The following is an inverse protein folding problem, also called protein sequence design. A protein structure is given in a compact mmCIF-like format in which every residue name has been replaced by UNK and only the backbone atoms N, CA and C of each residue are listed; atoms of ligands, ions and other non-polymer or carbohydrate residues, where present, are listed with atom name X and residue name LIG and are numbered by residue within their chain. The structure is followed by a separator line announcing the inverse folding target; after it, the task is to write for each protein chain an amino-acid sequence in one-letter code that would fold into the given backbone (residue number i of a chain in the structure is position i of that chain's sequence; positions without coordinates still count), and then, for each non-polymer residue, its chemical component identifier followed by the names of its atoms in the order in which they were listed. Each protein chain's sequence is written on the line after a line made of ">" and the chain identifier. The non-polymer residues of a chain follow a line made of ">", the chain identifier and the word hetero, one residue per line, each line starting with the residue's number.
data_IF_936086209833
#
_entry.id   IF_936086209833
#
_cell.length_a   1.000
_cell.length_b   1.000
_cell.length_c   1.000
_cell.angle_alpha   90.00
_cell.angle_beta   90.00
_cell.angle_gamma   90.00
#
_symmetry.space_group_name_H-M   'P 1'
#
loop_
_entity.id
_entity.type
_entity.pdbx_description
1 polymer ?
#
# COMPACT_ATOMS: atom_id res chain seq x y z
N UNK A 1 -20.37 -10.89 53.37
CA UNK A 1 -20.18 -9.39 53.79
C UNK A 1 -18.69 -9.46 53.34
N UNK A 2 -18.13 -10.49 52.95
CA UNK A 2 -16.55 -10.37 52.01
C UNK A 2 -16.95 -10.26 50.63
N UNK A 3 -17.85 -10.45 49.80
CA UNK A 3 -17.75 -10.41 48.20
C UNK A 3 -18.07 -8.50 48.12
N UNK A 4 -18.90 -8.08 48.90
CA UNK A 4 -18.98 -6.29 49.13
C UNK A 4 -17.79 -5.83 49.04
N UNK A 5 -17.43 -6.31 49.94
CA UNK A 5 -15.77 -5.57 50.03
C UNK A 5 -14.65 -5.69 48.91
N UNK A 6 -14.54 -7.22 48.16
CA UNK A 6 -14.23 -7.42 47.14
C UNK A 6 -14.43 -6.42 46.18
N UNK A 7 -15.62 -6.50 45.59
CA UNK A 7 -16.04 -5.53 44.85
C UNK A 7 -16.15 -4.07 44.77
N UNK A 8 -16.31 -3.68 46.09
CA UNK A 8 -15.61 -2.29 46.32
C UNK A 8 -13.95 -1.77 46.07
N UNK A 9 -13.25 -2.95 46.38
CA UNK A 9 -11.80 -2.66 46.09
C UNK A 9 -11.59 -2.95 44.32
N UNK A 10 -12.00 -3.56 43.85
CA UNK A 10 -11.95 -4.07 42.45
C UNK A 10 -12.17 -2.45 42.08
N UNK A 11 -13.65 -2.26 42.21
CA UNK A 11 -13.80 -0.51 41.54
C UNK A 11 -12.99 0.62 41.85
N UNK A 12 -12.33 0.55 43.19
CA UNK A 12 -11.40 1.66 43.52
C UNK A 12 -10.01 1.69 42.92
N UNK A 13 -9.51 0.63 43.01
CA UNK A 13 -8.16 0.27 42.04
C UNK A 13 -8.37 0.21 40.42
N UNK A 14 -10.31 0.06 40.02
CA UNK A 14 -10.16 -0.01 38.55
C UNK A 14 -10.35 1.61 38.42
N UNK A 15 -11.14 2.27 38.82
CA UNK A 15 -10.86 4.19 38.61
C UNK A 15 -9.34 4.94 39.06
N UNK A 16 -8.59 4.39 40.06
CA UNK A 16 -7.56 4.94 40.01
C UNK A 16 -6.85 4.40 39.13
N UNK A 17 -6.79 3.23 38.75
CA UNK A 17 -5.70 3.08 37.55
C UNK A 17 -6.72 3.58 35.92
N UNK A 18 -7.56 4.25 35.54
CA UNK A 18 -8.31 4.59 34.80
C UNK A 18 -7.83 6.24 34.90
N UNK A 19 -7.68 6.52 36.19
CA UNK A 19 -7.38 8.17 36.51
C UNK A 19 -5.73 8.35 36.07
N UNK A 20 -4.88 7.17 36.17
CA UNK A 20 -3.95 7.34 35.74
C UNK A 20 -3.19 7.02 34.01
N UNK A 21 -4.14 6.75 33.62
CA UNK A 21 -4.12 6.78 32.32
C UNK A 21 -4.32 7.72 31.65
N UNK A 22 -5.56 8.39 32.04
CA UNK A 22 -6.38 9.84 31.60
C UNK A 22 -5.47 11.17 31.89
N UNK A 23 -4.44 10.98 33.34
CA UNK A 23 -4.16 12.14 33.70
C UNK A 23 -2.69 11.97 33.23
N UNK A 24 -2.43 11.15 32.21
CA UNK A 24 -0.80 10.84 31.56
C UNK A 24 -0.25 10.33 32.61
N UNK A 25 -0.35 9.97 33.89
CA UNK A 25 0.98 9.20 34.93
C UNK A 25 1.16 7.76 34.25
N UNK A 26 0.41 7.24 33.56
CA UNK A 26 0.75 6.13 33.03
C UNK A 26 0.92 6.25 31.47
N UNK A 27 1.64 6.24 30.39
CA UNK A 27 1.59 6.55 28.75
C UNK A 27 1.82 5.58 28.30
N UNK A 28 2.75 4.50 29.02
CA UNK A 28 3.19 3.58 28.18
C UNK A 28 2.21 2.27 27.83
N UNK A 29 1.93 1.82 26.54
CA UNK A 29 0.49 0.95 25.84
C UNK A 29 1.19 -0.44 26.84
N UNK A 30 2.59 -0.70 26.76
CA UNK A 30 3.09 -2.23 26.97
C UNK A 30 2.29 -2.72 28.40
N UNK A 31 2.90 -1.77 29.30
CA UNK A 31 2.51 -1.83 30.84
C UNK A 31 1.47 -1.07 31.44
N UNK A 32 0.38 -0.34 30.46
CA UNK A 32 -1.14 -0.22 30.81
C UNK A 32 -1.50 -1.59 30.42
N UNK A 33 -1.35 -2.11 29.48
CA UNK A 33 -1.81 -3.37 28.91
C UNK A 33 -1.44 -4.61 29.88
N UNK A 34 -0.22 -4.61 30.78
CA UNK A 34 0.23 -5.57 31.48
C UNK A 34 -0.79 -4.95 32.86
N UNK A 35 -0.82 -3.97 33.72
CA UNK A 35 -1.42 -3.57 34.73
C UNK A 35 -3.28 -3.94 34.56
N UNK A 36 -3.65 -3.74 33.13
CA UNK A 36 -4.89 -4.22 32.68
C UNK A 36 -5.20 -5.72 33.31
N UNK A 37 -4.65 -6.70 32.27
CA UNK A 37 -4.13 -8.09 32.49
C UNK A 37 -4.11 -8.42 34.09
N UNK A 38 -3.62 -7.66 35.06
CA UNK A 38 -3.55 -8.09 36.12
C UNK A 38 -4.85 -7.64 36.97
N UNK A 39 -5.34 -6.35 36.78
CA UNK A 39 -6.60 -5.84 36.84
C UNK A 39 -8.02 -7.06 36.68
N UNK A 40 -7.55 -7.29 35.68
CA UNK A 40 -8.82 -7.61 35.04
C UNK A 40 -9.03 -9.88 35.11
N UNK A 41 -7.41 -10.33 35.76
CA UNK A 41 -7.46 -11.75 35.60
C UNK A 41 -8.62 -12.91 35.60
N UNK A 42 -9.86 -12.49 36.74
CA UNK A 42 -11.08 -13.42 36.67
C UNK A 42 -11.72 -12.20 36.17
N UNK A 43 -12.23 -11.58 36.06
CA UNK A 43 -13.26 -10.45 36.01
C UNK A 43 -13.07 -9.62 34.80
N UNK A 44 -12.59 -9.87 33.70
CA UNK A 44 -12.28 -9.06 32.51
C UNK A 44 -13.54 -7.98 32.18
N UNK A 45 -14.84 -9.06 32.16
CA UNK A 45 -16.10 -8.41 31.73
C UNK A 45 -16.94 -7.76 32.88
N UNK A 46 -16.84 -7.60 33.94
CA UNK A 46 -17.28 -7.27 34.99
C UNK A 46 -17.54 -5.51 34.77
N UNK A 47 -19.04 -4.70 34.87
CA UNK A 47 -19.44 -3.39 34.81
C UNK A 47 -18.66 -3.01 35.91
N UNK A 48 -17.97 -2.96 36.60
CA UNK A 48 -17.03 -2.75 37.83
C UNK A 48 -15.97 -1.85 36.72
N UNK A 49 -15.36 -2.83 36.05
CA UNK A 49 -14.53 -2.38 35.07
C UNK A 49 -14.51 -1.41 33.51
N UNK A 50 -15.65 -1.12 33.38
CA UNK A 50 -15.86 -0.55 32.52
C UNK A 50 -15.43 0.47 31.65
N UNK A 51 -15.14 1.24 33.09
CA UNK A 51 -14.53 2.54 32.70
C UNK A 51 -12.89 2.52 32.23
N UNK A 52 -12.49 1.84 33.37
CA UNK A 52 -10.86 1.29 33.13
C UNK A 52 -10.57 0.39 31.84
N UNK A 53 -11.25 -0.29 31.49
CA UNK A 53 -11.75 -1.12 30.21
C UNK A 53 -11.42 -0.35 28.99
N UNK A 54 -12.23 0.59 28.90
CA UNK A 54 -12.71 1.71 27.85
C UNK A 54 -11.08 2.92 27.92
N UNK A 55 -10.48 3.15 28.88
CA UNK A 55 -9.33 3.82 29.08
C UNK A 55 -8.16 2.85 28.18
N UNK A 56 -8.01 2.22 28.56
CA UNK A 56 -7.30 0.93 28.34
C UNK A 56 -7.01 1.08 27.02
N UNK A 57 -8.74 0.43 26.18
CA UNK A 57 -9.09 0.19 24.95
C UNK A 57 -8.03 1.86 24.15
N UNK A 58 -9.03 2.70 24.20
CA UNK A 58 -8.61 3.84 23.86
C UNK A 58 -7.49 3.90 23.67
N UNK A 59 -6.24 4.21 24.84
CA UNK A 59 -5.24 4.39 24.66
C UNK A 59 -4.04 3.44 24.07
N UNK A 60 -4.70 1.70 23.35
CA UNK A 60 -3.49 1.17 22.26
C UNK A 60 -4.14 1.40 21.53
N UNK A 61 -5.58 1.79 21.13
CA UNK A 61 -6.05 2.14 20.12
C UNK A 61 -5.65 3.85 18.77
N UNK A 62 -5.49 4.54 19.94
CA UNK A 62 -4.66 5.38 19.88
C UNK A 62 -2.73 5.88 19.50
N UNK A 63 -2.85 4.81 20.53
CA UNK A 63 -1.14 4.46 20.10
C UNK A 63 -1.02 3.75 18.56
N UNK A 64 -2.03 2.94 18.24
CA UNK A 64 -1.68 2.01 16.82
C UNK A 64 -2.25 3.39 16.11
N UNK A 65 -2.75 4.26 15.69
CA UNK A 65 -3.51 5.35 15.02
C UNK A 65 -2.21 6.01 14.38
N UNK A 66 -1.16 6.14 15.39
CA UNK A 66 -0.29 6.67 15.52
C UNK A 66 0.81 6.49 14.40
N UNK A 67 0.82 5.34 14.23
CA UNK A 67 1.48 4.34 12.89
C UNK A 67 0.60 4.57 11.56
N UNK A 68 -0.45 4.49 11.82
CA UNK A 68 -1.23 4.14 10.40
C UNK A 68 -1.16 5.83 9.94
N UNK A 69 -1.00 6.88 10.99
CA UNK A 69 -1.38 8.20 10.60
C UNK A 69 0.07 8.55 10.00
N UNK A 70 1.04 7.93 10.71
CA UNK A 70 2.68 8.31 10.38
C UNK A 70 2.78 7.73 8.76
N UNK A 71 1.97 6.39 8.62
CA UNK A 71 2.16 5.93 7.49
C UNK A 71 1.67 6.95 6.32
N UNK A 72 0.20 6.90 6.53
CA UNK A 72 -0.30 8.55 5.62
C UNK A 72 -0.07 9.81 5.21
N UNK A 73 1.08 10.30 6.25
CA UNK A 73 1.21 11.57 6.33
C UNK A 73 3.33 11.02 5.64
N UNK A 74 3.65 10.51 6.16
CA UNK A 74 4.94 10.24 5.63
C UNK A 74 5.78 10.37 4.10
N UNK A 75 5.63 11.39 3.79
CA UNK A 75 7.17 11.83 2.69
C UNK A 75 8.36 11.19 2.53
N UNK A 76 9.03 11.47 3.78
CA UNK A 76 10.27 10.64 3.87
C UNK A 76 10.54 9.89 4.78
N UNK A 77 10.12 9.46 5.68
CA UNK A 77 10.54 8.30 6.94
C UNK A 77 9.54 7.08 6.61
N UNK A 78 10.24 5.84 6.26
CA UNK A 78 9.27 4.36 5.94
C UNK A 78 9.22 4.25 7.74
N UNK A 79 7.92 4.29 7.74
CA UNK A 79 6.86 3.50 9.10
C UNK A 79 7.96 1.82 9.03
N UNK A 80 8.19 1.63 9.75
CA UNK A 80 8.95 0.19 10.11
C UNK A 80 8.40 -1.23 10.24
N UNK A 81 8.52 -1.99 9.81
CA UNK A 81 7.84 -3.59 10.59
C UNK A 81 7.85 -3.58 11.38
N UNK A 82 8.82 -3.29 12.35
CA UNK A 82 8.22 -3.22 13.83
C UNK A 82 7.42 -2.71 14.22
N UNK A 83 6.87 -1.20 13.66
CA UNK A 83 5.57 -0.79 13.85
C UNK A 83 4.49 -1.03 13.51
N UNK A 84 4.13 -1.81 12.60
CA UNK A 84 3.35 -2.25 12.23
C UNK A 84 2.87 -3.48 12.86
N UNK A 85 4.27 -4.58 13.54
CA UNK A 85 3.58 -5.49 14.28
C UNK A 85 3.48 -5.03 15.56
N UNK A 86 3.71 -3.81 16.30
CA UNK A 86 2.88 -3.58 17.55
C UNK A 86 1.78 -3.07 17.31
N UNK A 87 1.35 -2.02 16.31
CA UNK A 87 0.25 -1.88 15.95
C UNK A 87 -0.91 -2.94 15.77
N UNK A 88 -0.57 -3.64 15.72
CA UNK A 88 -1.32 -5.41 14.85
C UNK A 88 -1.73 -5.58 16.51
N UNK A 89 -0.91 -6.00 17.43
CA UNK A 89 -0.67 -6.15 18.58
C UNK A 89 -1.19 -5.30 19.76
N UNK A 90 -1.41 -4.57 19.29
CA UNK A 90 -2.38 -3.26 19.93
C UNK A 90 -3.56 -3.45 19.90
N UNK A 91 -3.71 -3.14 18.85
CA UNK A 91 -5.25 -3.38 18.31
C UNK A 91 -6.47 -4.92 18.43
N UNK A 92 -4.86 -6.25 18.07
CA UNK A 92 -5.99 -7.16 18.62
C UNK A 92 -6.24 -7.57 20.25
N UNK A 93 -4.94 -6.79 20.92
CA UNK A 93 -5.83 -6.75 22.79
C UNK A 93 -6.59 -5.59 22.73
N UNK A 94 -6.88 -4.74 22.01
CA UNK A 94 -7.77 -3.63 22.10
C UNK A 94 -9.16 -4.53 21.45
N UNK A 95 -9.77 -5.28 20.73
CA UNK A 95 -10.42 -5.86 20.37
C UNK A 95 -11.08 -7.49 21.48
N UNK A 96 -9.80 -8.10 21.62
CA UNK A 96 -10.14 -8.67 23.24
C UNK A 96 -10.71 -8.23 24.18
N UNK A 97 -10.84 -6.77 24.58
CA UNK A 97 -11.52 -6.37 25.62
C UNK A 97 -13.13 -5.83 25.26
N UNK A 98 -13.11 -5.65 24.02
CA UNK A 98 -14.07 -4.42 23.58
C UNK A 98 -14.33 -4.98 21.90
N UNK A 99 -15.10 -5.98 21.13
CA UNK A 99 -15.32 -6.10 19.96
C UNK A 99 -15.95 -5.04 19.09
N UNK A 100 -15.15 -3.76 18.19
CA UNK A 100 -15.24 -3.01 17.61
C UNK A 100 -14.76 -3.24 15.95
N UNK A 101 -15.69 -2.77 15.07
CA UNK A 101 -15.84 -3.04 13.30
C UNK A 101 -14.19 -1.77 12.82
N UNK A 102 -14.68 -0.83 13.82
CA UNK A 102 -13.60 0.17 13.37
C UNK A 102 -12.02 0.05 14.09
N UNK A 103 -11.90 -0.53 14.93
CA UNK A 103 -10.48 -1.30 15.73
C UNK A 103 -10.23 -2.86 14.29
N UNK A 104 -11.81 -3.26 14.24
CA UNK A 104 -10.89 -4.46 13.28
C UNK A 104 -10.43 -4.12 12.19
N UNK A 105 -10.99 -3.43 11.38
CA UNK A 105 -10.81 -2.19 10.21
C UNK A 105 -9.45 -1.72 10.51
N UNK A 106 -8.82 -1.25 11.46
CA UNK A 106 -7.60 -0.91 12.07
C UNK A 106 -6.70 -2.12 11.95
N UNK A 107 -6.84 -3.14 12.37
CA UNK A 107 -6.12 -4.21 12.78
C UNK A 107 -6.03 -5.12 11.58
N UNK A 108 -6.54 -4.90 10.69
CA UNK A 108 -6.69 -5.19 8.91
C UNK A 108 -5.82 -4.54 8.52
N UNK A 109 -5.56 -3.10 8.55
CA UNK A 109 -5.10 -2.45 8.15
C UNK A 109 -3.26 -2.32 8.46
N UNK A 110 -3.16 -2.82 9.61
CA UNK A 110 -1.55 -3.81 10.28
C UNK A 110 -1.36 -4.42 9.31
N UNK A 111 -2.19 -5.71 9.46
CA UNK A 111 -2.09 -7.17 8.93
C UNK A 111 -1.30 -6.94 7.43
N UNK A 112 -2.25 -5.99 6.95
CA UNK A 112 -2.15 -6.14 5.21
C UNK A 112 -0.85 -5.27 4.68
N UNK A 113 -0.60 -4.66 5.86
CA UNK A 113 1.00 -3.99 5.42
C UNK A 113 2.36 -4.61 5.94
N UNK A 114 1.89 -5.61 6.99
CA UNK A 114 2.80 -6.64 7.44
C UNK A 114 2.98 -8.05 5.99
N UNK A 115 1.66 -8.38 5.79
CA UNK A 115 1.98 -8.94 4.79
C UNK A 115 2.48 -8.20 3.34
N UNK A 116 2.03 -7.34 2.79
CA UNK A 116 2.80 -6.47 1.93
C UNK A 116 3.91 -6.37 1.71
N UNK A 117 4.69 -5.93 3.14
CA UNK A 117 6.05 -5.96 3.04
C UNK A 117 7.13 -7.37 3.49
N UNK A 118 6.52 -8.83 3.98
CA UNK A 118 6.81 -10.04 3.83
C UNK A 118 6.73 -10.36 2.08
N UNK A 119 6.31 -10.20 1.44
CA UNK A 119 5.39 -10.52 0.11
C UNK A 119 6.15 -9.55 -0.72
N UNK A 120 6.69 -8.32 -0.49
CA UNK A 120 7.88 -7.69 -0.99
C UNK A 120 9.22 -8.23 -1.01
N UNK A 121 9.40 -8.13 -0.18
CA UNK A 121 10.94 -8.62 0.14
C UNK A 121 11.22 -9.91 -0.14
N UNK A 122 10.47 -10.97 0.01
CA UNK A 122 10.94 -12.61 -0.10
C UNK A 122 9.88 -13.01 -1.66
N UNK A 123 9.05 -12.01 -1.99
CA UNK A 123 8.85 -12.67 -3.39
C UNK A 123 7.72 -13.26 -2.80
N UNK A 124 6.84 -13.62 -2.09
CA UNK A 124 5.72 -14.42 -1.77
C UNK A 124 4.48 -14.19 -2.53
N UNK A 125 4.12 -14.95 -3.25
CA UNK A 125 2.34 -14.48 -4.09
C UNK A 125 1.50 -14.79 -3.11
N UNK A 126 1.60 -15.52 -2.02
CA UNK A 126 0.77 -15.83 -0.93
C UNK A 126 0.52 -14.54 0.31
N UNK A 127 1.98 -14.36 0.79
CA UNK A 127 1.92 -13.25 1.42
C UNK A 127 1.09 -11.99 0.74
N UNK A 128 1.26 -11.82 -1.22
CA UNK A 128 0.95 -10.75 -1.47
C UNK A 128 -0.69 -11.34 -1.32
N UNK A 129 -0.84 -11.66 -1.84
CA UNK A 129 -2.78 -12.02 -1.72
C UNK A 129 -3.31 -11.78 -0.52
N UNK A 130 -2.72 -12.57 0.81
CA UNK A 130 -3.05 -11.63 2.07
C UNK A 130 -2.96 -10.60 2.52
N UNK A 131 -2.47 -9.50 1.74
CA UNK A 131 -2.50 -8.20 1.91
C UNK A 131 -3.62 -7.75 1.26
N UNK A 132 -3.84 -8.13 -0.24
CA UNK A 132 -5.08 -7.38 -0.86
C UNK A 132 -6.31 -8.18 -0.10
N UNK A 133 -6.58 -8.97 0.31
CA UNK A 133 -7.49 -9.46 1.18
C UNK A 133 -7.67 -8.65 2.50
N UNK A 134 -6.30 -8.57 3.38
CA UNK A 134 -6.83 -7.82 4.38
C UNK A 134 -6.90 -6.44 3.98
N UNK A 135 -6.60 -5.55 2.90
CA UNK A 135 -6.63 -4.28 2.61
C UNK A 135 -8.46 -4.28 2.09
N UNK A 136 -8.63 -5.38 1.94
CA UNK A 136 -10.17 -5.52 1.11
C UNK A 136 -11.01 -5.39 2.39
N UNK A 137 -10.88 -6.56 3.23
CA UNK A 137 -11.50 -6.56 4.61
C UNK A 137 -11.60 -4.92 5.46
N UNK A 138 -10.38 -4.46 5.46
CA UNK A 138 -10.16 -3.31 5.89
C UNK A 138 -11.07 -1.84 5.27
N UNK A 139 -11.24 -1.74 3.55
CA UNK A 139 -12.32 -1.11 3.24
C UNK A 139 -13.63 -1.19 3.68
N UNK A 140 -14.26 -2.53 3.47
CA UNK A 140 -15.40 -2.98 3.72
C UNK A 140 -15.74 -2.26 5.19
N UNK A 141 -15.28 -2.26 6.38
CA UNK A 141 -15.21 -2.00 7.86
C UNK A 141 -14.58 -0.34 8.08
N UNK A 142 -13.86 0.31 7.28
CA UNK A 142 -13.56 1.88 7.39
C UNK A 142 -13.90 2.22 5.74
N UNK A 143 -15.14 2.67 5.50
CA UNK A 143 -15.51 3.12 4.13
C UNK A 143 -15.37 4.35 3.30
N UNK A 144 -15.08 5.19 5.02
CA UNK A 144 -14.19 6.53 4.75
C UNK A 144 -13.42 6.78 5.11
N UNK A 145 -12.29 5.38 5.25
CA UNK A 145 -10.56 5.82 5.23
C UNK A 145 -10.33 5.93 3.97
N UNK A 146 -9.26 6.69 3.84
CA UNK A 146 -7.99 6.50 2.33
C UNK A 146 -6.96 5.26 2.97
N UNK A 147 -6.77 5.01 4.12
CA UNK A 147 -5.54 4.02 4.09
C UNK A 147 -5.81 2.78 3.53
N UNK A 148 -7.30 1.87 3.73
CA UNK A 148 -7.13 0.77 2.98
C UNK A 148 -6.28 0.74 1.50
N UNK A 149 -7.25 2.20 1.17
CA UNK A 149 -6.75 2.52 -0.85
C UNK A 149 -4.84 2.27 -0.45
N UNK A 150 -4.21 3.36 0.20
CA UNK A 150 -3.08 3.77 -0.06
C UNK A 150 -2.45 2.44 0.40
N UNK A 151 -2.49 1.57 1.04
CA UNK A 151 -2.50 0.23 1.27
C UNK A 151 -2.31 -0.74 -0.16
N UNK A 152 -3.56 -0.90 -0.72
CA UNK A 152 -3.85 -1.89 -1.75
C UNK A 152 -2.95 -0.92 -2.69
N UNK A 153 -2.64 0.60 -3.49
CA UNK A 153 -2.51 0.82 -4.18
C UNK A 153 -0.54 0.53 -3.94
N UNK A 154 -0.14 0.16 -2.82
CA UNK A 154 1.37 0.06 -2.50
C UNK A 154 1.91 -1.40 -3.20
N UNK A 155 0.54 -2.29 -2.69
CA UNK A 155 0.83 -3.83 -2.96
C UNK A 155 0.69 -3.92 -4.82
N UNK A 156 -0.24 -2.90 -5.04
CA UNK A 156 -0.26 -3.33 -6.96
C UNK A 156 1.14 -2.76 -7.44
N UNK A 157 1.40 -1.74 -7.26
CA UNK A 157 2.44 -0.84 -7.57
C UNK A 157 4.38 -1.98 -7.90
N UNK A 158 4.34 -2.64 -6.44
CA UNK A 158 5.52 -3.25 -6.11
C UNK A 158 5.46 -4.46 -5.85
N UNK A 159 4.22 -5.13 -5.76
CA UNK A 159 3.97 -6.39 -5.25
C UNK A 159 3.68 -7.32 -6.40
N UNK A 160 2.54 -6.71 -6.88
CA UNK A 160 1.38 -7.29 -8.08
C UNK A 160 2.16 -6.82 -9.32
N UNK A 161 2.27 -5.56 -9.47
CA UNK A 161 2.92 -4.71 -10.54
C UNK A 161 1.62 -4.86 -12.07
N UNK A 162 0.88 -4.29 -11.07
CA UNK A 162 -0.70 -3.87 -11.47
C UNK A 162 -0.95 -2.52 -11.56
N UNK A 163 -0.51 -1.87 -12.37
CA UNK A 163 -0.53 -0.36 -12.16
C UNK A 163 -1.98 0.08 -12.68
N UNK A 164 -2.65 -0.21 -13.23
CA UNK A 164 -4.16 0.11 -13.41
C UNK A 164 -5.07 -0.27 -12.21
N UNK A 165 -5.09 -1.42 -11.35
CA UNK A 165 -5.15 -1.50 -10.07
C UNK A 165 -4.99 -0.42 -9.31
N UNK A 166 -3.54 0.09 -8.90
CA UNK A 166 -2.58 1.19 -8.53
C UNK A 166 -3.47 2.41 -8.62
N UNK A 167 -3.75 2.78 -9.96
CA UNK A 167 -4.52 3.72 -10.38
C UNK A 167 -5.98 4.08 -9.92
N UNK A 168 -6.74 3.10 -9.64
CA UNK A 168 -7.63 2.87 -8.86
C UNK A 168 -7.61 3.10 -7.85
N UNK A 169 -6.99 2.58 -7.08
CA UNK A 169 -6.68 2.97 -5.66
C UNK A 169 -6.59 3.99 -5.09
N UNK A 170 -5.58 4.68 -5.79
CA UNK A 170 -5.12 5.60 -6.14
C UNK A 170 -6.65 6.99 -5.94
N UNK A 171 -7.19 6.56 -6.87
CA UNK A 171 -8.21 7.69 -7.22
C UNK A 171 -9.61 7.47 -6.25
N UNK A 172 -9.50 6.52 -5.57
CA UNK A 172 -10.42 5.86 -4.63
C UNK A 172 -9.86 6.76 -3.21
N UNK A 173 -8.67 6.54 -2.56
CA UNK A 173 -8.33 7.67 -1.81
C UNK A 173 -8.31 8.93 -2.07
N UNK A 174 -8.44 9.32 -3.03
CA UNK A 174 -8.94 10.79 -3.41
C UNK A 174 -10.49 11.11 -3.32
N UNK A 175 -11.16 9.99 -4.01
CA UNK A 175 -12.85 10.30 -3.35
C UNK A 175 -12.93 10.20 -1.85
N UNK A 176 -12.42 9.81 -0.79
CA UNK A 176 -12.43 9.48 0.40
C UNK A 176 -11.48 11.05 0.92
N UNK A 177 -11.22 11.99 0.53
CA UNK A 177 -10.45 12.97 0.68
C UNK A 177 -9.05 12.98 0.71
N UNK A 178 -8.12 12.24 0.65
CA UNK A 178 -7.00 12.13 0.58
C UNK A 178 -6.18 12.66 -0.68
N UNK A 179 -5.44 13.55 -0.56
CA UNK A 179 -4.39 14.28 -1.57
C UNK A 179 -3.16 13.78 -2.08
N UNK A 180 -2.74 13.18 -2.78
CA UNK A 180 -1.91 12.69 -3.42
C UNK A 180 -0.37 13.25 -3.49
N UNK A 181 0.66 13.16 -2.70
CA UNK A 181 1.70 13.94 -2.20
C UNK A 181 2.35 13.49 -3.52
N UNK A 182 3.80 13.72 -3.22
CA UNK A 182 5.18 13.52 -4.06
C UNK A 182 5.40 11.52 -3.95
N UNK A 183 5.08 11.03 -2.89
CA UNK A 183 5.33 9.90 -2.85
C UNK A 183 4.60 9.07 -3.50
N UNK A 184 3.07 9.40 -3.48
CA UNK A 184 2.34 8.62 -4.31
C UNK A 184 2.24 9.05 -5.79
N UNK A 185 2.60 9.85 -6.02
CA UNK A 185 2.89 10.50 -7.52
C UNK A 185 4.25 9.45 -7.80
N UNK A 186 4.84 9.70 -6.95
CA UNK A 186 6.66 8.71 -7.35
C UNK A 186 6.06 7.13 -7.38
N UNK A 187 4.91 6.51 -6.59
CA UNK A 187 4.68 5.28 -6.77
C UNK A 187 4.04 4.50 -8.14
N UNK A 188 2.89 5.83 -8.67
CA UNK A 188 2.58 5.96 -10.02
C UNK A 188 3.75 6.06 -11.31
N UNK A 189 4.59 6.90 -11.04
CA UNK A 189 5.24 7.11 -11.37
C UNK A 189 6.24 5.59 -12.06
N UNK A 190 6.85 4.88 -11.06
CA UNK A 190 7.45 3.78 -11.04
C UNK A 190 6.46 2.83 -11.63
N UNK A 191 5.28 2.45 -10.98
CA UNK A 191 4.54 1.68 -11.93
C UNK A 191 4.32 1.47 -13.43
N UNK A 192 4.49 3.27 -13.82
CA UNK A 192 4.12 3.08 -15.58
C UNK A 192 5.14 2.96 -15.85
N UNK A 193 6.40 2.94 -15.18
CA UNK A 193 8.21 2.60 -15.80
C UNK A 193 8.12 1.04 -15.60
N UNK A 194 7.62 0.57 -14.91
CA UNK A 194 7.80 -1.30 -14.96
C UNK A 194 7.30 -1.56 -15.86
N UNK A 195 5.66 -1.38 -15.99
CA UNK A 195 5.07 -1.57 -17.17
C UNK A 195 5.78 -1.21 -18.47
N UNK A 196 5.80 0.13 -18.86
CA UNK A 196 6.17 0.47 -20.31
C UNK A 196 8.03 -0.43 -20.50
N UNK A 197 8.87 -0.51 -19.54
CA UNK A 197 10.26 -1.40 -19.88
C UNK A 197 9.78 -2.85 -20.12
N UNK A 198 8.35 -3.23 -19.58
CA UNK A 198 8.30 -4.29 -19.83
C UNK A 198 7.42 -4.79 -21.27
N UNK A 199 6.70 -4.19 -21.35
CA UNK A 199 5.85 -3.81 -22.55
C UNK A 199 6.27 -3.76 -23.86
N UNK A 200 7.58 -3.05 -23.59
CA UNK A 200 8.65 -2.87 -24.69
C UNK A 200 9.56 -4.00 -24.98
N UNK A 201 9.98 -4.52 -23.53
CA UNK A 201 10.48 -5.98 -23.78
C UNK A 201 10.01 -6.82 -24.39
N UNK A 202 8.72 -7.32 -23.91
CA UNK A 202 7.73 -8.30 -24.78
C UNK A 202 7.58 -7.75 -26.34
N UNK A 203 7.93 -6.87 -26.66
CA UNK A 203 7.27 -6.24 -27.91
C UNK A 203 8.23 -6.87 -28.87
N UNK A 204 9.78 -7.35 -28.43
CA UNK A 204 10.64 -8.13 -29.19
C UNK A 204 10.22 -9.40 -29.74
N UNK A 205 9.31 -10.10 -28.73
CA UNK A 205 8.53 -11.39 -29.16
C UNK A 205 7.72 -11.36 -30.35
N UNK A 206 7.24 -10.51 -30.63
CA UNK A 206 6.41 -9.84 -31.70
C UNK A 206 6.76 -9.16 -32.85
N UNK A 207 7.86 -9.47 -33.20
CA UNK A 207 9.28 -7.79 -34.34
C UNK A 207 8.28 -8.92 -35.20
N UNK A 208 8.17 -7.41 -35.74
CA UNK A 208 7.51 -7.50 -37.43
C UNK A 208 6.42 -7.48 -37.38
N UNK A 209 5.39 -8.27 -36.87
CA UNK A 209 3.91 -8.20 -36.76
C UNK A 209 3.31 -6.83 -36.25
N UNK A 210 2.03 -6.67 -36.78
CA UNK A 210 1.61 -5.62 -37.32
C UNK A 210 0.98 -5.09 -35.02
N UNK A 211 1.39 -6.29 -34.28
CA UNK A 211 1.33 -6.08 -33.12
C UNK A 211 2.37 -5.48 -32.38
N UNK A 212 3.61 -5.46 -32.90
CA UNK A 212 5.02 -4.63 -32.50
C UNK A 212 4.58 -3.60 -31.85
N UNK A 213 3.89 -2.92 -33.21
CA UNK A 213 3.51 -1.57 -33.41
C UNK A 213 2.95 -0.62 -32.17
N UNK A 214 1.76 -1.65 -32.09
CA UNK A 214 0.89 -1.94 -30.59
C UNK A 214 1.21 -1.67 -29.60
N UNK A 215 2.40 -2.52 -29.33
CA UNK A 215 3.44 -2.67 -27.69
C UNK A 215 4.25 -1.68 -27.88
N UNK A 216 4.71 -1.13 -28.43
CA UNK A 216 5.55 0.22 -28.89
C UNK A 216 4.98 1.00 -28.55
N UNK A 217 3.86 1.36 -28.68
CA UNK A 217 2.91 2.59 -28.81
C UNK A 217 2.42 2.52 -27.40
N UNK A 218 1.78 1.49 -26.67
CA UNK A 218 1.71 1.65 -25.36
C UNK A 218 2.70 1.47 -24.30
N UNK A 219 3.78 0.99 -24.68
CA UNK A 219 5.15 1.26 -24.16
C UNK A 219 5.77 2.69 -24.03
N UNK A 220 5.47 3.48 -25.09
CA UNK A 220 5.28 5.24 -25.31
C UNK A 220 4.67 5.92 -24.18
N UNK A 221 3.70 5.18 -24.50
CA UNK A 221 2.47 5.98 -23.71
C UNK A 221 2.60 5.85 -22.19
N UNK A 222 3.29 5.07 -21.73
CA UNK A 222 3.40 4.75 -20.24
C UNK A 222 4.92 5.03 -19.86
N UNK A 223 5.79 5.47 -20.46
CA UNK A 223 6.79 6.41 -20.46
C UNK A 223 6.97 7.56 -20.50
N UNK A 224 5.54 8.14 -21.11
CA UNK A 224 4.98 9.70 -21.19
C UNK A 224 4.31 9.81 -19.45
N UNK A 225 3.41 9.11 -19.57
CA UNK A 225 2.82 9.43 -17.85
C UNK A 225 3.54 8.88 -16.97
N UNK A 226 4.80 8.12 -16.87
CA UNK A 226 5.58 8.02 -15.94
C UNK A 226 6.65 9.62 -15.57
N UNK A 227 7.26 10.08 -17.05
CA UNK A 227 8.19 11.11 -17.16
C UNK A 227 6.97 12.11 -16.50
N UNK A 228 6.08 12.46 -16.70
CA UNK A 228 5.13 13.66 -16.79
C UNK A 228 4.74 13.71 -15.00
N UNK A 229 5.25 12.11 -14.49
CA UNK A 229 5.25 12.42 -12.63
C UNK A 229 5.86 12.48 -12.46
N UNK A 230 7.22 12.23 -12.92
CA UNK A 230 8.67 12.29 -12.18
C UNK A 230 8.43 13.92 -12.21
N UNK A 231 8.86 14.41 -13.34
CA UNK A 231 8.63 16.03 -13.61
C UNK A 231 7.95 16.78 -12.91
N UNK A 232 6.54 16.58 -12.29
CA UNK A 232 6.27 16.94 -11.35
C UNK A 232 6.23 16.84 -9.62
N UNK A 233 7.22 16.07 -9.33
CA UNK A 233 7.53 16.10 -8.30
C UNK A 233 9.39 15.98 -8.11
N UNK A 234 9.80 16.57 -8.91
CA UNK A 234 11.38 16.41 -8.78
C UNK A 234 11.80 17.82 -8.19
N UNK A 235 12.77 17.69 -7.28
CA UNK A 235 13.61 16.59 -6.69
C UNK A 235 13.13 15.29 -6.31
N UNK A 236 11.81 15.55 -5.73
CA UNK A 236 11.63 14.41 -4.84
C UNK A 236 12.37 12.51 -5.07
N UNK A 237 12.75 12.33 -3.83
CA UNK A 237 13.45 10.79 -4.24
C UNK A 237 14.32 10.98 -5.39
N UNK A 238 14.20 10.05 -6.07
CA UNK A 238 15.01 9.48 -7.47
C UNK A 238 14.48 10.30 -8.73
N UNK A 239 13.70 11.03 -8.17
CA UNK A 239 12.75 11.66 -9.59
C UNK A 239 13.86 12.44 -10.73
N UNK A 240 14.68 13.13 -10.24
CA UNK A 240 15.93 13.67 -11.28
C UNK A 240 16.17 12.37 -11.87
N UNK A 241 16.71 11.57 -11.59
CA UNK A 241 17.23 10.47 -12.28
C UNK A 241 16.40 9.72 -12.81
N UNK A 242 15.23 9.09 -12.35
CA UNK A 242 14.23 8.60 -13.55
C UNK A 242 13.63 9.33 -14.51
N UNK A 243 13.54 11.05 -14.20
CA UNK A 243 13.58 11.27 -15.38
C UNK A 243 14.77 11.47 -17.22
N UNK A 244 16.12 11.40 -16.48
CA UNK A 244 17.20 10.83 -17.90
C UNK A 244 17.39 9.42 -18.29
N UNK A 245 16.57 8.50 -16.98
CA UNK A 245 16.28 7.46 -17.53
C UNK A 245 15.45 7.16 -18.41
N UNK A 246 13.99 7.40 -17.94
CA UNK A 246 12.51 7.90 -18.57
C UNK A 246 13.39 8.14 -20.79
N UNK A 247 13.99 9.47 -20.73
CA UNK A 247 13.64 10.40 -21.69
C UNK A 247 14.84 9.68 -22.73
N UNK A 248 16.23 8.59 -22.24
CA UNK A 248 16.98 7.75 -22.70
C UNK A 248 15.87 6.31 -23.65
N UNK A 249 15.21 5.86 -22.46
CA UNK A 249 13.69 4.47 -23.24
C UNK A 249 12.86 5.17 -24.07
N UNK A 250 12.37 6.43 -24.11
CA UNK A 250 11.31 7.22 -24.63
C UNK A 250 12.19 7.20 -26.34
N UNK A 251 13.70 7.67 -26.27
CA UNK A 251 14.47 7.83 -27.54
C UNK A 251 14.59 6.42 -28.23
N UNK A 252 14.64 5.55 -27.46
CA UNK A 252 14.63 4.12 -28.11
C UNK A 252 13.75 3.81 -28.53
N UNK A 253 12.50 3.54 -27.84
CA UNK A 253 10.83 3.34 -28.21
C UNK A 253 10.38 3.97 -30.07
N UNK A 254 10.84 5.49 -29.51
CA UNK A 254 10.45 6.55 -30.71
C UNK A 254 11.22 6.02 -31.71
N UNK A 255 12.96 5.58 -31.33
CA UNK A 255 13.64 5.27 -33.35
C UNK A 255 12.99 3.88 -33.39
N UNK A 256 12.30 3.24 -32.59
CA UNK A 256 11.70 1.84 -33.50
C UNK A 256 10.62 1.88 -33.98
N UNK A 257 9.43 2.90 -33.31
CA UNK A 257 8.58 3.70 -33.93
C UNK A 257 9.05 4.21 -35.47
N UNK A 258 9.79 4.40 -35.64
CA UNK A 258 9.92 5.23 -36.97
C UNK A 258 10.50 4.47 -37.57
N UNK A 259 11.49 3.18 -37.31
CA UNK A 259 12.08 2.00 -38.30
C UNK A 259 10.63 1.36 -38.69
N UNK A 260 9.90 1.26 -38.01
CA UNK A 260 8.29 0.09 -38.32
C UNK A 260 7.64 1.16 -39.46
N UNK A 261 7.50 2.45 -39.30
CA UNK A 261 6.61 3.22 -39.74
C UNK A 261 7.01 3.48 -41.50
N UNK A 262 8.82 3.45 -41.43
CA UNK A 262 9.47 3.54 -42.43
C UNK A 262 9.32 2.38 -43.39
N UNK A 263 8.64 1.19 -42.76
CA UNK A 263 8.61 -0.06 -43.55
C UNK A 263 10.32 -0.84 -43.38
N UNK A 264 11.06 -0.16 -42.63
CA UNK A 264 12.48 -1.29 -41.86
C UNK A 264 12.18 -2.08 -41.29
N UNK A 265 10.64 -3.01 -40.94
CA UNK A 265 10.54 -3.98 -40.35
C UNK A 265 11.17 -5.26 -41.24
N UNK A 266 11.52 -6.25 -40.78
CA UNK A 266 12.40 -7.60 -41.65
C UNK A 266 11.26 -8.00 -42.44
N UNK A 267 10.08 -7.92 -42.48
CA UNK A 267 9.18 -8.07 -43.25
C UNK A 267 8.69 -6.85 -44.42
N UNK A 268 9.06 -6.00 -44.12
CA UNK A 268 8.83 -4.47 -45.11
C UNK A 268 10.16 -5.15 -46.12
N UNK A 269 11.15 -5.11 -45.71
CA UNK A 269 12.12 -5.56 -46.81
C UNK A 269 11.84 -6.50 -47.29
N UNK A 270 11.43 -8.08 -47.03
CA UNK A 270 11.37 -8.86 -47.93
C UNK A 270 10.05 -8.64 -48.97
N UNK A 271 9.05 -7.95 -48.66
CA UNK A 271 7.87 -7.59 -49.87
C UNK A 271 8.52 -6.67 -51.12
N UNK A 272 9.33 -6.46 -51.32
CA UNK A 272 9.50 -5.92 -52.56
C UNK A 272 10.36 -6.44 -53.34
N UNK A 273 10.82 -7.60 -52.59
CA UNK A 273 12.16 -8.60 -52.97
C UNK A 273 11.10 -10.14 -53.52
N UNK A 274 10.36 -10.57 -53.15
CA UNK A 274 9.25 -11.48 -53.25
C UNK A 274 8.55 -10.68 -54.44
N UNK A 275 8.16 -9.55 -54.88
CA UNK A 275 7.42 -8.89 -55.98
C UNK A 275 8.18 -8.81 -56.80
N UNK A 276 9.48 -8.06 -57.08
CA UNK A 276 11.04 -8.51 -57.72
C UNK A 276 10.92 -9.83 -58.63
N UNK A 277 10.86 -11.19 -57.45
CA UNK A 277 11.13 -12.29 -58.08
C UNK A 277 9.88 -12.62 -58.59
N UNK A 278 8.79 -12.17 -58.54
CA UNK A 278 7.44 -12.33 -59.47
C UNK A 278 7.54 -12.09 -60.99
N UNK A 279 7.62 -11.26 -60.82
CA UNK A 279 7.92 -10.21 -62.17
C UNK A 279 8.84 -10.85 -63.07
N UNK A 280 10.62 -10.81 -62.43
CA UNK A 280 11.57 -11.73 -63.22
C UNK A 280 10.58 -13.29 -63.56
N UNK A 281 9.80 -13.87 -63.07
CA UNK A 281 9.41 -14.93 -63.93
C UNK A 281 8.23 -14.68 -64.38
N UNK A 282 7.85 -13.82 -64.97
CA UNK A 282 7.09 -13.27 -66.18
C UNK A 282 8.36 -13.18 -67.46
#
# INVERSE_FOLDING_TARGET
>A
MWAGVSDYLLYQRGREFARQIEGEQLTDPDQIYAKWTELSKDNSSSLLLYGPRKAVKRKLVETADHTIAAYRNSEAQPVLPKDWERARTLLANALQMDPDDTVRGKLRIAEGHIARINGTGHRDPKSLEQSVEDFTEAQRLLPQSPDPELGLARVYVYGLKDIDKASQAFQEAEHRGYHLGPREKLFLADGYLDRADRTFWDSRNVRGLPQEKDQIQRAADDYNHALALYQEIAPYGNASARISRVQTSLESVNFRLKEIEAGNSPLGKLLPLLWRLREARR
#
